data_IF_297387034929
#
_entry.id   IF_297387034929
#
_cell.length_a   1.000
_cell.length_b   1.000
_cell.length_c   1.000
_cell.angle_alpha   90.00
_cell.angle_beta   90.00
_cell.angle_gamma   90.00
#
_symmetry.space_group_name_H-M   'P 1'
#
loop_
_entity.id
_entity.type
_entity.pdbx_description
1 polymer ?
#
# COMPACT_ATOMS: atom_id res chain seq x y z
N UNK A 1 5.63 4.62 13.85
CA UNK A 1 4.04 4.60 14.19
C UNK A 1 3.91 4.71 15.98
N UNK A 2 4.07 3.54 16.36
CA UNK A 2 3.77 3.80 17.83
C UNK A 2 4.85 4.07 18.61
N UNK A 3 6.22 4.26 18.09
CA UNK A 3 7.21 4.42 19.05
C UNK A 3 7.43 3.35 20.01
N UNK A 4 8.89 3.59 20.88
CA UNK A 4 8.84 2.29 21.85
C UNK A 4 8.98 3.07 22.90
N UNK A 5 9.13 2.13 24.13
CA UNK A 5 8.52 2.60 25.12
C UNK A 5 9.58 3.69 25.86
N UNK A 6 10.47 3.47 26.01
CA UNK A 6 11.72 3.96 26.44
C UNK A 6 11.38 5.55 25.53
N UNK A 7 11.18 5.78 24.71
CA UNK A 7 10.41 7.09 23.86
C UNK A 7 9.20 7.59 24.22
N UNK A 8 8.32 6.82 24.25
CA UNK A 8 7.41 7.24 24.98
C UNK A 8 7.33 7.50 26.63
N UNK A 9 8.05 7.02 27.39
CA UNK A 9 8.14 7.67 28.95
C UNK A 9 9.40 8.46 29.02
N UNK A 10 9.94 8.59 28.06
CA UNK A 10 10.92 10.18 27.92
C UNK A 10 10.01 10.99 27.10
N UNK A 11 8.92 11.35 26.58
CA UNK A 11 7.98 12.20 26.34
C UNK A 11 8.28 13.43 27.53
N UNK A 12 8.37 14.93 27.52
CA UNK A 12 8.02 15.81 28.37
C UNK A 12 7.13 17.08 27.54
N UNK A 13 6.42 17.55 28.37
CA UNK A 13 4.97 18.25 27.32
C UNK A 13 6.04 19.45 26.46
N UNK A 14 7.24 19.99 26.55
CA UNK A 14 7.98 20.79 25.79
C UNK A 14 8.25 20.20 24.28
N UNK A 15 8.70 18.58 24.61
CA UNK A 15 8.72 17.96 23.11
C UNK A 15 7.61 18.43 22.48
N UNK A 16 6.14 18.03 22.91
CA UNK A 16 5.13 18.30 22.39
C UNK A 16 4.26 19.67 21.78
N UNK A 17 4.63 20.48 22.84
CA UNK A 17 4.53 22.01 22.43
C UNK A 17 5.77 22.57 20.93
N UNK A 18 6.84 21.61 21.21
CA UNK A 18 8.25 22.19 19.97
C UNK A 18 7.62 21.18 18.73
N UNK A 19 6.84 20.05 18.82
CA UNK A 19 6.55 19.26 17.84
C UNK A 19 5.16 20.13 17.14
N UNK A 20 4.13 20.26 17.54
CA UNK A 20 3.00 21.34 17.76
C UNK A 20 3.71 22.69 16.94
N UNK A 21 4.78 23.16 17.16
CA UNK A 21 4.88 24.36 16.61
C UNK A 21 5.79 24.21 15.18
N UNK A 22 6.36 23.02 14.86
CA UNK A 22 7.00 22.94 13.81
C UNK A 22 6.29 21.91 12.73
N UNK A 23 5.21 21.36 13.18
CA UNK A 23 4.56 20.18 12.22
C UNK A 23 2.94 21.23 11.73
N UNK A 24 2.53 21.71 13.23
CA UNK A 24 0.96 22.35 12.77
C UNK A 24 0.73 23.54 12.44
N UNK A 25 1.41 23.98 11.12
CA UNK A 25 1.64 25.33 10.54
C UNK A 25 0.80 24.89 9.05
N UNK A 26 0.53 26.73 8.58
CA UNK A 26 0.16 26.36 7.49
C UNK A 26 0.42 25.75 6.16
N UNK A 27 1.49 25.79 5.39
CA UNK A 27 2.29 25.05 4.67
C UNK A 27 1.91 23.44 4.65
N UNK A 28 1.69 23.31 6.05
CA UNK A 28 1.58 21.76 6.18
C UNK A 28 0.40 20.90 6.64
N UNK A 29 -1.10 22.08 6.43
CA UNK A 29 -2.06 21.80 6.53
C UNK A 29 -2.88 22.01 5.42
N UNK A 30 -3.82 20.79 5.07
CA UNK A 30 -5.27 20.94 4.28
C UNK A 30 -6.19 20.81 4.91
N UNK A 31 -7.26 22.10 4.84
CA UNK A 31 -8.78 21.95 5.37
C UNK A 31 -9.82 21.23 4.12
N UNK A 32 -9.94 20.69 4.15
CA UNK A 32 -11.62 19.96 3.15
C UNK A 32 -12.83 20.11 3.59
N UNK A 33 -13.86 20.33 2.72
CA UNK A 33 -15.02 19.82 3.43
C UNK A 33 -15.78 19.13 1.66
N UNK A 34 -16.55 18.41 2.14
CA UNK A 34 -17.67 17.62 1.39
C UNK A 34 -18.94 17.29 2.36
N UNK A 35 -20.02 17.33 1.23
CA UNK A 35 -21.68 17.18 1.59
C UNK A 35 -22.09 18.47 0.97
N UNK A 36 -23.18 19.27 1.33
CA UNK A 36 -24.22 19.96 1.45
C UNK A 36 -23.35 21.61 1.84
N UNK A 37 -22.56 21.81 1.43
CA UNK A 37 -21.95 23.06 2.07
C UNK A 37 -21.81 24.46 0.80
N UNK A 38 -22.09 25.51 0.89
CA UNK A 38 -21.39 26.73 0.43
C UNK A 38 -20.26 26.68 -0.14
N UNK A 39 -19.48 26.38 -1.29
CA UNK A 39 -17.93 26.62 -1.32
C UNK A 39 -17.22 28.07 -1.26
N UNK A 40 -18.64 28.83 -1.45
CA UNK A 40 -18.07 30.04 -1.19
C UNK A 40 -17.62 30.80 0.37
N UNK A 41 -19.15 30.76 0.61
CA UNK A 41 -19.01 30.89 2.53
C UNK A 41 -18.58 30.07 2.88
N UNK A 42 -18.01 28.79 2.89
CA UNK A 42 -17.27 27.44 3.32
C UNK A 42 -15.20 28.12 3.61
N UNK A 43 -15.31 28.56 2.17
CA UNK A 43 -13.65 29.13 1.86
C UNK A 43 -13.61 30.78 2.57
N UNK A 44 -14.27 31.12 2.65
CA UNK A 44 -14.40 32.54 3.32
C UNK A 44 -14.04 32.56 4.81
N UNK A 45 -15.13 31.68 5.38
CA UNK A 45 -14.73 31.22 6.76
C UNK A 45 -13.41 30.57 6.96
N UNK A 46 -12.77 29.03 6.24
CA UNK A 46 -11.96 28.68 6.64
C UNK A 46 -10.47 29.50 6.36
N UNK A 47 -10.57 30.90 5.73
CA UNK A 47 -10.00 31.50 5.55
C UNK A 47 -9.80 32.73 6.48
N UNK A 48 -10.71 32.99 6.90
CA UNK A 48 -10.63 33.65 8.62
C UNK A 48 -10.15 33.04 9.60
N UNK A 49 -10.52 31.89 9.82
CA UNK A 49 -10.47 30.79 11.06
C UNK A 49 -9.15 30.61 11.17
N UNK A 50 -8.47 30.08 9.52
CA UNK A 50 -6.87 29.65 9.92
C UNK A 50 -5.98 31.22 9.25
N UNK A 51 -6.32 31.87 9.28
CA UNK A 51 -5.56 32.74 8.68
C UNK A 51 -4.41 33.39 9.98
N UNK A 52 -4.35 33.40 11.14
CA UNK A 52 -3.51 33.01 12.29
C UNK A 52 -2.41 31.88 12.03
N UNK A 53 -2.91 30.84 11.61
CA UNK A 53 -2.22 29.75 11.46
C UNK A 53 -0.30 30.29 11.11
N UNK A 54 0.69 30.02 12.16
CA UNK A 54 1.89 30.15 12.03
C UNK A 54 2.41 29.51 10.60
N UNK A 55 2.91 30.42 9.52
CA UNK A 55 3.82 29.53 7.84
C UNK A 55 5.08 28.25 8.95
N UNK A 56 5.26 28.43 10.19
CA UNK A 56 6.03 27.95 10.51
C UNK A 56 7.90 28.62 10.43
N UNK A 57 8.35 28.27 10.99
CA UNK A 57 9.97 28.72 10.93
C UNK A 57 10.38 28.20 9.17
N UNK A 58 11.04 28.94 8.32
CA UNK A 58 11.45 28.61 6.77
C UNK A 58 12.20 26.91 7.33
N UNK A 59 11.44 25.99 6.35
CA UNK A 59 11.77 24.98 6.00
C UNK A 59 13.07 24.54 6.42
N UNK A 60 13.98 24.46 7.92
CA UNK A 60 15.49 23.69 8.24
C UNK A 60 15.41 23.10 6.59
N UNK A 61 16.10 23.05 5.96
CA UNK A 61 16.23 21.97 4.89
C UNK A 61 16.93 21.16 5.59
N UNK A 62 16.14 20.53 6.30
CA UNK A 62 15.96 18.61 6.52
C UNK A 62 15.39 18.66 5.70
N UNK A 63 15.69 17.74 4.80
CA UNK A 63 16.08 17.30 3.43
C UNK A 63 14.61 15.84 4.06
N UNK A 64 14.43 15.68 3.69
CA UNK A 64 13.64 14.14 4.14
C UNK A 64 14.37 13.57 4.74
N UNK A 65 14.65 12.32 5.10
CA UNK A 65 15.69 11.28 5.19
C UNK A 65 15.99 10.69 3.89
N UNK A 66 16.70 10.93 2.93
CA UNK A 66 17.58 10.39 1.84
C UNK A 66 16.86 8.72 2.13
N UNK A 67 15.51 8.25 1.00
CA UNK A 67 14.81 7.16 0.88
C UNK A 67 15.67 5.83 0.96
N UNK A 68 16.00 5.40 1.95
CA UNK A 68 16.84 4.15 2.24
C UNK A 68 16.82 3.37 1.51
N UNK A 69 17.47 2.98 0.47
CA UNK A 69 17.80 1.71 -0.72
C UNK A 69 16.48 0.80 -0.21
N UNK A 70 15.99 0.72 -0.58
CA UNK A 70 14.59 -1.09 -0.26
C UNK A 70 15.29 -2.10 -0.56
N UNK A 71 15.65 -3.02 0.44
CA UNK A 71 16.51 -3.97 0.43
C UNK A 71 15.87 -5.68 0.42
N UNK A 72 14.55 -5.42 0.99
CA UNK A 72 13.72 -6.33 1.60
C UNK A 72 14.80 -6.59 2.54
N UNK A 73 13.78 -7.57 3.68
CA UNK A 73 14.18 -8.33 4.88
C UNK A 73 13.27 -9.12 5.37
N UNK A 74 13.70 -10.43 6.11
CA UNK A 74 12.96 -11.10 6.33
C UNK A 74 13.29 -10.77 8.28
N UNK A 75 11.80 -11.03 8.50
CA UNK A 75 11.69 -11.04 10.13
C UNK A 75 10.86 -11.86 10.82
N UNK A 76 11.19 -12.62 11.79
CA UNK A 76 10.25 -13.64 12.51
C UNK A 76 10.47 -13.28 13.79
N UNK A 77 8.89 -12.96 14.36
CA UNK A 77 8.70 -13.11 15.37
C UNK A 77 7.73 -14.14 16.43
N UNK A 78 8.27 -14.56 17.18
CA UNK A 78 7.99 -16.44 18.07
C UNK A 78 6.57 -15.79 18.70
N UNK A 79 5.70 -16.13 18.48
CA UNK A 79 4.26 -16.21 19.36
C UNK A 79 3.29 -17.18 19.69
N UNK A 80 4.14 -17.83 21.10
CA UNK A 80 3.90 -19.16 21.52
C UNK A 80 2.49 -19.11 21.92
N UNK A 81 1.24 -18.44 22.39
CA UNK A 81 0.43 -18.37 23.01
C UNK A 81 -0.47 -18.33 21.45
N UNK A 82 -0.19 -18.43 20.36
CA UNK A 82 -1.38 -18.69 19.80
C UNK A 82 -0.63 -19.84 18.10
N UNK A 83 -1.88 -20.94 17.93
CA UNK A 83 -1.77 -22.32 16.93
C UNK A 83 -1.13 -21.40 15.90
N UNK A 84 -1.66 -19.99 15.22
CA UNK A 84 -1.63 -19.41 13.94
C UNK A 84 -0.38 -19.26 13.91
N UNK A 85 -0.09 -18.86 12.68
CA UNK A 85 1.18 -18.08 11.55
C UNK A 85 0.11 -16.99 11.01
N UNK A 86 0.76 -15.71 11.23
CA UNK A 86 0.42 -14.69 10.69
C UNK A 86 1.83 -14.21 9.93
N UNK A 87 1.47 -14.52 8.27
CA UNK A 87 2.71 -14.11 7.44
C UNK A 87 2.13 -12.76 6.37
N UNK A 88 2.84 -11.97 5.96
CA UNK A 88 2.85 -10.48 5.38
C UNK A 88 4.16 -10.63 4.95
N UNK A 89 3.88 -10.47 3.05
CA UNK A 89 5.17 -10.37 2.46
C UNK A 89 4.97 -9.18 1.39
N UNK A 90 6.01 -7.91 1.53
CA UNK A 90 5.70 -7.13 0.78
C UNK A 90 6.66 -6.66 0.04
N UNK A 91 6.18 -5.67 -1.20
CA UNK A 91 7.36 -5.22 -2.11
C UNK A 91 7.00 -3.73 -2.73
N UNK A 92 7.88 -3.30 -2.71
CA UNK A 92 8.03 -1.82 -3.69
C UNK A 92 7.10 -2.04 -5.06
N UNK A 93 6.39 -1.28 -4.93
CA UNK A 93 5.67 -0.70 -6.49
C UNK A 93 5.84 0.60 -7.06
N UNK A 94 6.26 1.61 -6.55
CA UNK A 94 6.21 2.88 -6.93
C UNK A 94 7.44 3.21 -7.60
N UNK A 95 7.24 3.88 -8.76
CA UNK A 95 7.93 3.63 -9.96
C UNK A 95 8.65 4.91 -9.53
N UNK A 96 10.23 5.25 -10.34
CA UNK A 96 11.36 6.69 -9.62
C UNK A 96 10.42 7.56 -10.90
N UNK A 97 10.40 8.99 -10.56
CA UNK A 97 10.11 10.37 -11.20
C UNK A 97 8.85 10.38 -11.70
N UNK A 98 7.98 9.72 -11.89
CA UNK A 98 6.63 10.40 -12.26
C UNK A 98 6.16 11.46 -12.24
N UNK A 99 5.43 12.50 -13.25
CA UNK A 99 4.47 13.96 -12.76
C UNK A 99 3.33 13.14 -12.24
N UNK A 100 2.60 14.62 -11.92
CA UNK A 100 1.27 14.25 -10.75
C UNK A 100 0.38 13.44 -12.22
N UNK A 101 0.04 12.91 -13.15
CA UNK A 101 -1.13 12.37 -13.86
C UNK A 101 -0.76 10.81 -13.66
N UNK A 102 1.09 10.63 -14.04
CA UNK A 102 1.39 9.49 -14.09
C UNK A 102 1.45 9.01 -12.93
N UNK A 103 1.58 9.30 -11.93
CA UNK A 103 1.42 9.10 -10.62
C UNK A 103 0.19 8.40 -10.43
N UNK A 104 -1.08 9.32 -10.52
CA UNK A 104 -2.56 9.00 -9.79
C UNK A 104 -2.55 7.72 -11.00
N UNK A 105 -2.10 7.90 -12.11
CA UNK A 105 -2.50 6.27 -13.18
C UNK A 105 -1.76 4.90 -12.40
N UNK A 106 -0.53 5.34 -12.44
CA UNK A 106 0.26 4.49 -11.50
C UNK A 106 -0.33 3.31 -10.76
N UNK A 107 -0.68 4.74 -9.50
CA UNK A 107 -1.63 4.41 -8.42
C UNK A 107 -2.75 3.03 -8.62
N UNK A 108 -3.37 3.40 -9.37
CA UNK A 108 -4.49 3.20 -10.31
C UNK A 108 -4.55 1.83 -10.54
N UNK A 109 -3.21 1.76 -11.13
CA UNK A 109 -3.10 -0.16 -11.38
C UNK A 109 -2.42 -0.60 -10.99
N UNK A 110 -1.76 -0.43 -9.64
CA UNK A 110 -0.80 -1.00 -8.83
C UNK A 110 -2.01 -1.24 -7.51
N UNK A 111 -3.31 -0.68 -7.32
CA UNK A 111 -4.24 -0.82 -6.66
C UNK A 111 -5.27 -1.94 -7.42
N UNK A 112 -5.03 -2.21 -8.62
CA UNK A 112 -6.32 -2.84 -9.27
C UNK A 112 -5.37 -4.11 -9.63
N UNK A 113 -3.80 -4.47 -9.72
CA UNK A 113 -3.16 -5.38 -9.46
C UNK A 113 -3.69 -6.28 -7.77
N UNK A 114 -3.31 -5.63 -7.00
CA UNK A 114 -3.55 -6.12 -5.63
C UNK A 114 -4.91 -6.35 -5.84
N UNK A 115 -6.00 -5.73 -6.28
CA UNK A 115 -7.67 -6.41 -5.71
C UNK A 115 -7.91 -7.17 -6.95
N UNK A 116 -6.82 -7.67 -8.32
CA UNK A 116 -7.24 -8.11 -9.07
C UNK A 116 -6.80 -9.63 -8.49
N UNK A 117 -5.36 -9.86 -7.51
CA UNK A 117 -4.47 -10.71 -7.15
C UNK A 117 -5.61 -11.92 -6.13
N UNK A 118 -5.82 -10.45 -5.21
CA UNK A 118 -6.28 -11.04 -3.45
C UNK A 118 -7.76 -10.13 -2.99
N UNK A 119 -8.37 -9.26 -3.69
CA UNK A 119 -9.51 -8.98 -3.98
C UNK A 119 -10.66 -9.49 -3.45
N UNK A 120 -11.18 -10.35 -2.21
CA UNK A 120 -12.14 -10.69 -2.63
C UNK A 120 -12.12 -12.71 -3.22
N UNK A 121 -13.15 -13.05 -2.84
CA UNK A 121 -13.39 -14.62 -2.83
C UNK A 121 -12.79 -15.16 -3.62
N UNK A 122 -13.49 -14.45 -4.90
CA UNK A 122 -12.92 -15.35 -6.19
C UNK A 122 -11.46 -14.77 -6.39
N UNK A 123 -10.81 -13.87 -6.22
CA UNK A 123 -9.51 -13.49 -6.95
C UNK A 123 -8.71 -15.11 -6.51
N UNK A 124 -7.20 -15.09 -7.45
CA UNK A 124 -7.04 -16.02 -7.68
C UNK A 124 -6.38 -16.59 -6.48
N UNK A 125 -5.61 -15.67 -5.58
CA UNK A 125 -4.88 -15.54 -4.22
C UNK A 125 -5.86 -16.65 -3.07
N UNK A 126 -7.60 -16.02 -2.77
CA UNK A 126 -8.51 -16.42 -2.35
C UNK A 126 -8.80 -17.86 -2.48
N UNK A 127 -9.29 -17.64 -3.44
CA UNK A 127 -9.67 -19.17 -4.18
C UNK A 127 -8.35 -20.68 -4.51
N UNK A 128 -7.34 -19.92 -4.82
CA UNK A 128 -6.51 -21.16 -4.76
C UNK A 128 -6.62 -21.59 -3.62
N UNK A 129 -5.95 -20.57 -2.34
CA UNK A 129 -5.52 -20.97 -1.23
C UNK A 129 -6.05 -21.23 -0.07
N UNK A 130 -7.63 -20.77 0.31
CA UNK A 130 -8.05 -21.17 0.90
C UNK A 130 -9.11 -22.23 0.33
N UNK A 131 -10.02 -21.67 -0.87
CA UNK A 131 -11.05 -22.96 -1.70
C UNK A 131 -10.16 -24.21 -1.87
N UNK A 132 -9.03 -24.07 -2.82
CA UNK A 132 -8.92 -25.47 -3.52
C UNK A 132 -7.95 -26.12 -2.27
N UNK A 133 -7.18 -25.55 -2.18
CA UNK A 133 -5.59 -25.99 -1.32
C UNK A 133 -6.13 -26.23 0.07
N UNK A 134 -6.94 -25.33 1.06
CA UNK A 134 -7.17 -25.42 2.21
C UNK A 134 -5.56 -24.80 3.21
N UNK A 135 -4.80 -23.63 2.57
CA UNK A 135 -3.69 -23.54 3.22
C UNK A 135 -3.65 -22.40 4.10
N UNK A 136 -4.54 -21.60 3.98
CA UNK A 136 -5.00 -20.83 5.17
C UNK A 136 -6.46 -20.26 5.42
N UNK A 137 -6.73 -19.59 6.41
CA UNK A 137 -7.58 -19.20 7.14
C UNK A 137 -8.09 -18.09 6.30
N UNK A 138 -7.37 -17.19 5.79
CA UNK A 138 -7.39 -16.05 5.50
C UNK A 138 -6.11 -15.82 4.59
N UNK A 139 -6.79 -14.73 3.00
CA UNK A 139 -4.97 -14.65 2.74
C UNK A 139 -6.18 -13.08 1.47
N UNK A 140 -5.58 -12.68 1.36
CA UNK A 140 -5.58 -11.57 0.82
C UNK A 140 -4.66 -10.84 0.19
N UNK A 141 -5.12 -9.69 -0.39
CA UNK A 141 -3.88 -8.73 -1.20
C UNK A 141 -3.78 -7.06 -1.04
N UNK A 142 -3.01 -6.38 -0.45
CA UNK A 142 -3.58 -4.95 -0.38
C UNK A 142 -2.26 -3.97 -1.36
N UNK A 143 -2.19 -2.74 -1.49
CA UNK A 143 -1.63 -1.76 -1.79
C UNK A 143 -1.31 -0.74 -0.64
N UNK A 144 -0.02 -1.20 0.16
CA UNK A 144 -0.14 0.14 1.15
C UNK A 144 0.68 0.80 0.77
N UNK A 145 0.37 2.78 0.64
CA UNK A 145 0.93 3.65 0.24
C UNK A 145 0.78 4.49 1.29
N UNK A 146 2.33 5.55 0.75
CA UNK A 146 2.00 6.88 1.60
C UNK A 146 2.07 8.12 0.83
N UNK A 147 2.99 9.53 0.82
CA UNK A 147 3.03 10.11 0.37
C UNK A 147 4.38 9.87 -1.13
N UNK A 148 5.25 9.14 -0.70
CA UNK A 148 6.45 8.98 -1.39
C UNK A 148 6.57 7.39 -1.43
N UNK A 149 6.05 6.59 -1.16
CA UNK A 149 5.83 4.95 -1.02
C UNK A 149 4.94 4.23 -1.15
N UNK A 150 4.97 3.09 -1.90
CA UNK A 150 3.66 2.55 -2.06
C UNK A 150 4.75 1.03 -2.26
N UNK A 151 4.07 -0.05 -1.15
CA UNK A 151 4.10 -1.53 -1.63
C UNK A 151 2.92 -2.80 -1.56
N UNK A 152 2.93 -3.46 -2.37
CA UNK A 152 2.04 -4.43 -2.68
C UNK A 152 2.33 -5.86 -1.88
N UNK A 153 0.92 -5.90 -0.49
CA UNK A 153 1.18 -6.49 0.37
C UNK A 153 0.75 -7.49 0.29
N UNK A 154 1.02 -8.70 0.49
CA UNK A 154 0.25 -10.37 0.82
C UNK A 154 -0.10 -10.56 2.22
N UNK A 155 -1.08 -10.68 2.50
CA UNK A 155 -1.15 -11.28 3.93
C UNK A 155 -2.27 -12.64 3.73
N UNK A 156 -1.20 -13.27 4.99
CA UNK A 156 -2.11 -14.55 5.07
C UNK A 156 -2.37 -14.81 6.54
N UNK A 157 -3.34 -15.95 6.99
CA UNK A 157 -3.34 -16.24 8.33
C UNK A 157 -3.22 -17.54 7.75
N UNK A 158 -2.46 -18.93 8.84
CA UNK A 158 -2.24 -20.06 8.29
C UNK A 158 -1.29 -20.80 9.52
N UNK A 159 -1.60 -22.19 9.97
CA UNK A 159 -0.91 -23.05 10.49
C UNK A 159 0.46 -22.85 10.51
N UNK A 160 1.31 -23.63 11.46
CA UNK A 160 3.03 -23.43 10.94
C UNK A 160 3.55 -24.52 9.99
N UNK A 161 2.23 -26.15 10.07
CA UNK A 161 2.57 -27.58 8.82
C UNK A 161 2.22 -26.63 8.02
N UNK A 162 1.56 -26.02 7.54
CA UNK A 162 1.11 -25.36 6.28
C UNK A 162 1.77 -23.88 5.29
N UNK A 163 2.78 -23.44 6.20
CA UNK A 163 3.11 -22.33 5.74
C UNK A 163 3.98 -22.68 4.25
N UNK A 164 5.08 -23.37 4.61
CA UNK A 164 5.93 -23.77 3.26
C UNK A 164 4.95 -24.14 2.04
N UNK A 165 3.72 -24.54 2.23
CA UNK A 165 2.95 -24.86 1.03
C UNK A 165 2.18 -23.44 0.69
N UNK A 166 1.83 -22.91 1.53
CA UNK A 166 1.58 -21.62 1.16
C UNK A 166 2.14 -20.85 0.92
N UNK A 167 3.55 -20.14 1.52
CA UNK A 167 4.41 -19.37 0.53
C UNK A 167 4.90 -19.74 -0.82
N UNK A 168 5.03 -20.90 -1.24
CA UNK A 168 5.23 -21.34 -2.54
C UNK A 168 3.81 -21.54 -3.79
N UNK A 169 2.94 -21.80 -3.53
CA UNK A 169 1.90 -21.46 -4.29
C UNK A 169 1.31 -20.33 -4.22
N UNK A 170 1.67 -19.07 -3.09
CA UNK A 170 1.49 -17.85 -3.65
C UNK A 170 2.24 -17.14 -4.33
N UNK A 171 4.02 -18.23 -4.30
CA UNK A 171 4.87 -17.86 -5.27
C UNK A 171 4.51 -17.86 -6.67
N UNK A 172 3.87 -19.05 -6.74
CA UNK A 172 3.57 -19.44 -8.91
C UNK A 172 2.55 -18.99 -9.24
N UNK A 173 1.52 -18.36 -8.17
CA UNK A 173 0.15 -17.59 -8.19
C UNK A 173 0.94 -16.31 -9.03
N UNK A 174 1.82 -15.60 -8.31
CA UNK A 174 2.46 -14.07 -8.68
C UNK A 174 3.18 -13.80 -9.78
N UNK A 175 3.50 -15.03 -10.06
CA UNK A 175 4.57 -15.10 -11.22
C UNK A 175 3.53 -15.61 -12.55
N UNK A 176 2.41 -15.98 -11.94
CA UNK A 176 1.44 -16.59 -13.38
C UNK A 176 1.05 -14.89 -13.45
N UNK A 177 0.35 -14.04 -12.70
CA UNK A 177 0.32 -13.04 -13.33
C UNK A 177 1.41 -11.90 -13.49
N UNK A 178 2.39 -12.52 -13.50
CA UNK A 178 3.57 -12.03 -14.17
C UNK A 178 3.84 -12.14 -15.57
N UNK A 179 3.36 -13.42 -15.63
CA UNK A 179 2.86 -14.07 -17.32
C UNK A 179 1.95 -13.52 -17.89
N UNK A 180 0.80 -13.61 -17.38
CA UNK A 180 -0.06 -13.42 -18.15
C UNK A 180 -1.52 -13.03 -17.29
N UNK A 181 -2.00 -11.90 -17.81
CA UNK A 181 -3.08 -11.59 -16.76
C UNK A 181 -4.21 -12.08 -17.75
N UNK A 182 -5.28 -12.64 -16.60
CA UNK A 182 -6.51 -12.98 -17.01
C UNK A 182 -7.38 -12.04 -17.60
N UNK A 183 -8.10 -12.00 -18.57
CA UNK A 183 -9.26 -10.82 -18.73
C UNK A 183 -10.37 -11.03 -18.46
N UNK A 184 -10.60 -12.24 -17.52
CA UNK A 184 -11.91 -12.24 -16.65
C UNK A 184 -11.58 -11.52 -15.27
N UNK A 185 -10.73 -12.34 -14.54
CA UNK A 185 -10.00 -11.10 -13.73
C UNK A 185 -9.47 -9.77 -14.01
N UNK A 186 -9.25 -9.33 -14.91
CA UNK A 186 -9.01 -8.05 -14.94
C UNK A 186 -10.39 -7.04 -15.03
N UNK A 187 -11.50 -7.77 -15.71
CA UNK A 187 -12.57 -6.99 -15.64
C UNK A 187 -13.45 -7.05 -14.45
N UNK A 188 -13.29 -8.03 -13.61
CA UNK A 188 -14.03 -7.98 -12.23
C UNK A 188 -13.30 -7.24 -11.40
N UNK A 189 -11.75 -6.96 -11.30
CA UNK A 189 -10.85 -5.95 -10.31
C UNK A 189 -11.48 -5.25 -10.89
N UNK A 190 -11.88 -4.26 -12.17
CA UNK A 190 -12.36 -3.28 -12.94
C UNK A 190 -13.21 -2.58 -12.32
N UNK A 191 -14.24 -3.86 -11.95
CA UNK A 191 -15.77 -3.24 -11.84
C UNK A 191 -16.13 -3.34 -10.21
N UNK A 192 -15.47 -4.28 -9.36
CA UNK A 192 -15.11 -3.91 -8.05
C UNK A 192 -14.37 -2.78 -7.25
N UNK A 193 -12.98 -1.90 -8.36
CA UNK A 193 -12.87 -0.90 -7.71
C UNK A 193 -12.97 0.26 -8.24
N UNK A 194 -13.77 0.16 -9.10
CA UNK A 194 -15.08 1.19 -9.74
C UNK A 194 -16.09 1.37 -8.58
N UNK A 195 -16.66 0.46 -8.44
CA UNK A 195 -17.91 -0.18 -7.15
C UNK A 195 -17.28 0.67 -6.22
N UNK A 196 -16.62 0.39 -5.47
CA UNK A 196 -15.55 1.06 -4.40
C UNK A 196 -15.53 2.40 -4.43
N UNK A 197 -15.01 2.99 -5.57
CA UNK A 197 -14.80 4.71 -5.62
C UNK A 197 -16.16 5.09 -5.36
N UNK A 198 -17.59 4.21 -6.17
CA UNK A 198 -18.43 5.16 -6.44
C UNK A 198 -18.90 5.18 -4.66
N UNK A 199 -19.23 4.12 -3.81
CA UNK A 199 -19.60 3.82 -2.49
C UNK A 199 -18.59 4.51 -1.63
N UNK A 200 -17.33 4.76 -1.98
CA UNK A 200 -16.66 5.82 -1.37
C UNK A 200 -17.44 7.30 -1.79
N UNK A 201 -17.30 7.98 -2.70
CA UNK A 201 -18.01 9.07 -3.11
C UNK A 201 -19.38 9.13 -2.35
N UNK A 202 -20.00 8.40 -2.22
CA UNK A 202 -21.57 8.57 -1.21
C UNK A 202 -21.02 8.91 0.07
N UNK A 203 -20.09 8.75 0.69
CA UNK A 203 -20.10 9.18 2.34
C UNK A 203 -18.67 10.72 2.16
N UNK A 204 -19.62 11.70 2.86
CA UNK A 204 -18.76 12.59 3.00
C UNK A 204 -17.36 12.53 3.49
N UNK A 205 -16.95 11.99 4.45
CA UNK A 205 -15.58 11.65 5.19
C UNK A 205 -14.62 10.97 4.83
N UNK A 206 -15.35 9.95 3.48
CA UNK A 206 -14.90 9.13 2.73
C UNK A 206 -13.98 10.08 1.59
N UNK A 207 -14.86 10.77 1.46
CA UNK A 207 -14.80 11.74 0.15
C UNK A 207 -13.48 12.72 0.31
N UNK A 208 -13.57 13.44 1.29
CA UNK A 208 -12.47 14.33 1.99
C UNK A 208 -11.21 13.52 2.04
N UNK A 209 -11.34 12.55 2.62
CA UNK A 209 -9.89 11.42 3.17
C UNK A 209 -9.58 11.20 1.86
N UNK A 210 -10.13 10.72 0.79
CA UNK A 210 -9.68 10.45 -0.53
C UNK A 210 -8.97 12.08 -1.34
N UNK A 211 -9.42 12.99 -1.19
CA UNK A 211 -8.83 13.97 -1.85
C UNK A 211 -7.93 14.68 -1.20
N UNK A 212 -8.03 14.43 0.48
CA UNK A 212 -6.59 15.08 0.81
C UNK A 212 -5.38 14.05 0.78
N UNK A 213 -5.79 12.60 0.40
CA UNK A 213 -4.61 11.61 -0.01
C UNK A 213 -4.11 11.61 -1.18
N UNK A 214 -4.65 11.99 -1.94
CA UNK A 214 -4.95 12.35 -3.33
C UNK A 214 -3.59 13.91 -3.76
N UNK A 215 -4.38 14.72 -3.05
CA UNK A 215 -4.26 16.54 -2.72
C UNK A 215 -2.13 15.72 -2.54
N UNK A 216 -1.91 14.97 -1.33
CA UNK A 216 -0.70 15.09 -0.67
C UNK A 216 0.05 14.12 -1.34
N UNK A 217 -0.50 12.91 -2.53
CA UNK A 217 -0.02 11.82 -2.74
C UNK A 217 0.38 12.07 -4.64
N UNK A 218 -0.30 12.74 -5.28
CA UNK A 218 -0.09 13.50 -6.42
C UNK A 218 -0.21 14.87 -6.97
N UNK A 219 -0.29 15.66 -5.93
CA UNK A 219 -0.18 17.10 -5.90
C UNK A 219 -1.78 17.79 -6.62
N UNK A 220 -2.73 16.29 -6.82
CA UNK A 220 -3.80 17.37 -7.43
C UNK A 220 -5.20 16.06 -6.60
N UNK A 221 -6.27 16.50 -6.62
CA UNK A 221 -7.73 15.20 -6.63
C UNK A 221 -7.91 15.30 -8.06
N UNK A 222 -7.93 14.05 -7.99
CA UNK A 222 -8.43 13.09 -9.11
C UNK A 222 -10.05 13.15 -9.08
N UNK A 223 -10.80 13.99 -10.00
CA UNK A 223 -12.44 13.94 -10.35
C UNK A 223 -12.95 12.18 -10.37
N UNK A 224 -14.27 11.99 -9.74
CA UNK A 224 -14.84 10.50 -9.87
C UNK A 224 -14.23 10.25 -11.44
N UNK A 225 -15.61 10.73 -12.65
CA UNK A 225 -15.44 10.64 -13.39
C UNK A 225 -14.02 10.55 -14.64
N UNK A 226 -13.36 11.09 -13.94
CA UNK A 226 -12.01 10.58 -14.39
C UNK A 226 -10.98 9.62 -13.76
N UNK A 227 -11.51 9.38 -12.53
CA UNK A 227 -10.97 7.89 -11.80
C UNK A 227 -11.75 6.86 -12.46
N UNK A 228 -13.05 6.83 -12.70
CA UNK A 228 -13.53 5.90 -13.44
C UNK A 228 -13.28 5.50 -14.57
N UNK A 229 -13.01 6.48 -15.81
CA UNK A 229 -12.37 6.47 -16.87
C UNK A 229 -11.18 6.18 -17.07
N UNK A 230 -9.86 6.46 -15.82
CA UNK A 230 -9.05 5.78 -16.24
C UNK A 230 -8.62 4.30 -15.74
N UNK A 231 -9.68 3.46 -14.75
CA UNK A 231 -9.64 2.37 -14.08
C UNK A 231 -10.18 1.59 -15.17
N UNK A 232 -11.06 2.32 -16.18
CA UNK A 232 -11.47 1.15 -17.04
C UNK A 232 -10.67 1.49 -18.58
N UNK A 233 -9.73 2.25 -18.53
CA UNK A 233 -8.83 2.50 -19.85
C UNK A 233 -7.53 1.79 -18.97
N UNK A 234 -7.08 1.25 -18.12
CA UNK A 234 -6.05 0.49 -17.50
C UNK A 234 -6.13 -0.99 -17.96
N UNK A 235 -4.77 -1.27 -19.08
CA UNK A 235 -5.04 -2.70 -19.61
C UNK A 235 -4.00 -3.86 -18.86
N UNK A 236 -4.36 -4.62 -19.44
CA UNK A 236 -3.40 -6.25 -18.89
C UNK A 236 -1.88 -5.79 -19.04
N UNK A 237 -1.29 -5.42 -19.73
CA UNK A 237 -0.34 -5.03 -19.97
C UNK A 237 0.68 -3.96 -18.66
N UNK A 238 -0.27 -2.62 -18.14
CA UNK A 238 -0.26 -2.15 -17.18
C UNK A 238 -0.41 -2.54 -15.61
N UNK A 239 -1.08 -3.94 -15.90
CA UNK A 239 -1.32 -4.30 -14.60
C UNK A 239 -0.23 -5.51 -14.39
N UNK A 240 0.36 -6.54 -15.40
CA UNK A 240 1.13 -7.39 -15.83
C UNK A 240 2.73 -6.65 -15.39
N UNK A 241 3.25 -5.31 -15.69
CA UNK A 241 4.10 -4.62 -15.45
C UNK A 241 4.37 -4.04 -13.62
N UNK A 242 2.73 -3.88 -12.90
CA UNK A 242 3.21 -3.85 -11.32
C UNK A 242 3.58 -5.32 -10.65
N UNK A 243 3.28 -6.87 -11.27
CA UNK A 243 3.82 -7.77 -10.83
C UNK A 243 5.61 -7.66 -11.43
N UNK A 244 5.49 -7.52 -12.49
CA UNK A 244 7.35 -7.93 -12.91
C UNK A 244 7.93 -6.57 -12.08
N UNK A 245 7.39 -5.68 -12.20
CA UNK A 245 8.22 -4.63 -11.40
C UNK A 245 8.34 -5.13 -9.90
N UNK A 246 7.30 -5.75 -9.27
CA UNK A 246 6.88 -6.26 -7.93
C UNK A 246 8.42 -7.22 -7.68
N UNK A 247 8.31 -8.26 -8.55
CA UNK A 247 8.68 -9.39 -8.80
C UNK A 247 10.55 -9.51 -9.08
N UNK A 248 11.02 -8.08 -9.67
CA UNK A 248 12.23 -7.67 -9.36
C UNK A 248 12.89 -7.10 -8.45
N UNK A 249 12.29 -7.50 -7.20
CA UNK A 249 12.92 -6.64 -6.25
C UNK A 249 12.73 -7.77 -4.80
N UNK A 250 13.86 -7.88 -3.61
CA UNK A 250 13.51 -9.13 -2.76
C UNK A 250 12.36 -9.08 -2.28
N UNK A 251 11.72 -9.81 -1.61
CA UNK A 251 10.59 -9.71 -0.69
C UNK A 251 11.35 -8.80 1.04
N UNK A 252 9.70 -8.06 1.52
CA UNK A 252 10.03 -7.56 2.83
C UNK A 252 9.09 -8.76 3.59
N UNK A 253 9.70 -9.82 4.05
CA UNK A 253 8.71 -10.91 4.72
C UNK A 253 8.71 -10.73 5.97
N UNK A 254 7.85 -10.37 6.93
CA UNK A 254 7.17 -10.94 8.61
C UNK A 254 6.49 -11.66 8.87
N UNK A 255 6.59 -12.82 9.74
CA UNK A 255 6.58 -14.02 9.97
C UNK A 255 6.05 -13.86 11.84
N UNK A 256 5.08 -14.03 12.04
CA UNK A 256 4.59 -14.21 13.71
C UNK A 256 3.66 -15.36 14.00
N UNK A 257 4.32 -16.15 14.87
CA UNK A 257 3.60 -17.14 15.54
C UNK A 257 4.44 -18.58 16.05
N UNK A 258 3.67 -19.56 16.25
CA UNK A 258 4.59 -20.97 16.82
C UNK A 258 5.11 -21.34 16.58
N UNK A 259 7.12 -21.58 16.47
CA UNK A 259 7.52 -22.53 15.70
C UNK A 259 8.59 -21.79 14.46
N UNK A 260 8.32 -20.25 14.56
CA UNK A 260 8.55 -19.61 13.44
C UNK A 260 10.01 -19.09 14.27
N UNK A 261 10.97 -18.65 13.22
CA UNK A 261 12.44 -17.97 13.48
C UNK A 261 12.78 -17.52 12.16
N UNK A 262 13.91 -16.97 12.92
CA UNK A 262 14.67 -15.77 11.78
C UNK A 262 15.24 -16.09 10.38
N UNK A 263 15.63 -17.80 10.93
CA UNK A 263 16.24 -18.65 9.72
C UNK A 263 14.78 -19.11 8.75
N UNK A 264 13.67 -19.36 9.26
CA UNK A 264 12.58 -19.45 8.75
C UNK A 264 11.93 -18.71 7.85
N UNK A 265 12.20 -17.22 8.10
CA UNK A 265 11.71 -16.23 7.35
C UNK A 265 12.46 -15.85 6.35
N UNK A 266 14.03 -16.10 6.82
CA UNK A 266 14.81 -15.79 5.43
C UNK A 266 14.98 -16.88 4.43
N UNK A 267 14.66 -18.08 4.90
CA UNK A 267 14.29 -19.33 3.62
C UNK A 267 13.08 -19.06 2.92
N UNK A 268 11.47 -18.61 3.90
CA UNK A 268 10.47 -18.48 2.69
C UNK A 268 10.61 -17.40 2.15
N UNK A 269 11.69 -15.60 2.72
CA UNK A 269 11.62 -14.72 1.70
C UNK A 269 13.04 -15.44 0.14
N UNK A 270 13.54 -16.23 0.36
CA UNK A 270 14.60 -16.56 -0.69
C UNK A 270 13.61 -17.39 -1.98
N UNK A 271 12.30 -17.89 -1.47
CA UNK A 271 11.66 -18.24 -2.54
C UNK A 271 11.40 -17.92 -3.34
N UNK A 272 11.25 -16.09 -2.97
CA UNK A 272 10.54 -15.44 -4.48
C UNK A 272 11.93 -14.83 -5.11
N UNK A 273 13.11 -15.00 -4.27
CA UNK A 273 14.02 -14.60 -5.30
C UNK A 273 14.49 -15.04 -6.37
N UNK A 274 14.23 -16.16 -6.36
CA UNK A 274 14.90 -16.85 -7.30
C UNK A 274 14.82 -16.90 -9.09
N UNK A 275 14.08 -16.21 -9.35
CA UNK A 275 13.83 -15.69 -11.10
C UNK A 275 14.40 -14.28 -11.23
N UNK A 276 15.14 -13.45 -10.45
CA UNK A 276 15.46 -12.40 -11.14
C UNK A 276 17.12 -12.22 -11.88
N UNK A 277 17.27 -13.74 -12.52
CA UNK A 277 18.88 -13.96 -12.94
C UNK A 277 18.99 -14.46 -14.09
N UNK A 278 18.05 -14.30 -14.93
CA UNK A 278 18.41 -14.24 -16.90
C UNK A 278 17.69 -13.65 -17.49
N UNK A 279 18.48 -12.26 -17.59
CA UNK A 279 18.36 -11.32 -18.98
C UNK A 279 18.84 -10.03 -18.55
N UNK A 280 20.56 -10.42 -18.38
CA UNK A 280 20.89 -9.07 -19.31
C UNK A 280 22.60 -9.82 -20.08
N UNK A 281 22.27 -9.59 -21.47
CA UNK A 281 23.51 -9.94 -21.61
C UNK A 281 24.66 -8.35 -21.36
N UNK A 282 25.86 -8.54 -20.97
CA UNK A 282 26.47 -7.33 -20.79
C UNK A 282 26.92 -6.76 -22.54
N UNK A 283 27.11 -5.70 -22.18
CA UNK A 283 27.77 -4.96 -23.48
C UNK A 283 29.51 -5.48 -24.01
#
# INVERSE_FOLDING_TARGET
VIGTLANIEGFVRDDLLRHVQAHHVGPKTVVAAAGNVDAAAWMALAAELFAGMPSGAEPSAAQPPAATPYAGQALARRFAQVSQVFLNIAWPVAPVGADALAQARWRLAAGLAANLFGGGMSAPLADTIRERLGLAYTADATLDKGDAWANFVVSAVTTPDKLDALVAATGELLRAQAAAIDPVHLERAKNQLAVSRVRAAERPYATMEQAVEELLACGAVLSLPDALAMIQDIGADEVRAVFERMLAHPPALAVTGKGVSGKTARQLAGRFAATAGRSAPSP
#
